data_IF_987541341682
#
_entry.id   IF_987541341682
#
_cell.length_a   1.000
_cell.length_b   1.000
_cell.length_c   1.000
_cell.angle_alpha   90.00
_cell.angle_beta   90.00
_cell.angle_gamma   90.00
#
_symmetry.space_group_name_H-M   'P 1'
#
loop_
_entity.id
_entity.type
_entity.pdbx_description
1 polymer ?
#
# COMPACT_ATOMS: atom_id res chain seq x y z
N UNK A 1 -4.66 44.18 -55.55
CA UNK A 1 -4.27 44.03 -54.56
C UNK A 1 -4.12 42.31 -53.83
N UNK A 2 -3.08 41.01 -54.09
CA UNK A 2 -3.01 40.11 -53.64
C UNK A 2 -3.12 39.68 -52.23
N UNK A 3 -3.28 39.07 -52.27
CA UNK A 3 -3.76 38.18 -51.12
C UNK A 3 -2.48 37.14 -50.63
N UNK A 4 -1.79 37.64 -49.91
CA UNK A 4 -0.26 36.97 -49.54
C UNK A 4 -0.99 35.53 -48.86
N UNK A 5 -0.38 34.19 -49.24
CA UNK A 5 -0.68 33.23 -48.76
C UNK A 5 0.66 33.34 -47.98
N UNK A 6 0.86 32.95 -46.48
CA UNK A 6 2.00 32.62 -45.94
C UNK A 6 2.44 30.98 -46.28
N UNK A 7 3.54 30.83 -46.89
CA UNK A 7 4.14 29.62 -47.65
C UNK A 7 4.90 29.60 -45.87
N UNK A 8 4.49 28.42 -45.24
CA UNK A 8 5.77 27.92 -44.39
C UNK A 8 6.55 27.21 -45.34
N UNK A 9 7.77 27.39 -44.75
CA UNK A 9 9.05 27.36 -45.96
C UNK A 9 9.76 25.60 -45.96
N UNK A 10 9.80 25.85 -47.26
CA UNK A 10 10.54 24.16 -48.23
C UNK A 10 11.15 23.38 -47.37
N UNK A 11 12.06 24.36 -46.55
CA UNK A 11 13.36 23.51 -45.68
C UNK A 11 12.61 22.53 -44.92
N UNK A 12 11.17 22.15 -44.14
CA UNK A 12 10.62 21.54 -43.75
C UNK A 12 10.84 19.87 -44.18
N UNK A 13 10.31 19.71 -45.24
CA UNK A 13 10.85 18.69 -45.80
C UNK A 13 11.89 17.93 -45.78
N UNK A 14 13.02 18.61 -46.58
CA UNK A 14 14.61 18.16 -45.87
C UNK A 14 14.46 17.62 -44.69
N UNK A 15 14.10 18.15 -43.55
CA UNK A 15 14.65 18.20 -42.23
C UNK A 15 13.93 16.83 -41.69
N UNK A 16 12.74 16.62 -42.30
CA UNK A 16 11.93 15.39 -42.33
C UNK A 16 12.40 14.31 -43.07
N UNK A 17 12.67 14.48 -43.88
CA UNK A 17 13.49 13.03 -44.65
C UNK A 17 14.84 12.61 -43.99
N UNK A 18 15.46 13.59 -43.27
CA UNK A 18 16.66 13.37 -42.64
C UNK A 18 16.42 12.83 -41.35
N UNK A 19 15.21 13.44 -40.20
CA UNK A 19 14.96 12.95 -39.49
C UNK A 19 13.89 11.05 -39.64
N UNK A 20 13.26 11.05 -40.90
CA UNK A 20 12.82 9.62 -41.64
C UNK A 20 14.08 8.93 -41.26
N UNK A 21 15.25 8.85 -42.21
CA UNK A 21 16.60 8.17 -42.30
C UNK A 21 17.16 8.38 -41.14
N UNK A 22 16.76 9.09 -40.35
CA UNK A 22 17.77 8.83 -38.79
C UNK A 22 16.57 7.87 -37.90
N UNK A 23 15.78 8.20 -38.39
CA UNK A 23 14.71 7.04 -37.48
C UNK A 23 14.63 5.49 -37.61
N UNK A 24 14.84 5.27 -38.76
CA UNK A 24 15.04 4.02 -39.44
C UNK A 24 16.42 3.64 -39.29
N UNK A 25 17.18 4.30 -39.29
CA UNK A 25 18.73 3.68 -38.68
C UNK A 25 18.79 3.28 -37.21
N UNK A 26 17.86 4.19 -36.36
CA UNK A 26 17.75 4.11 -34.85
C UNK A 26 16.90 3.08 -34.51
N UNK A 27 16.12 2.40 -35.58
CA UNK A 27 15.02 1.33 -35.33
C UNK A 27 15.69 0.24 -35.69
N UNK A 28 16.63 0.55 -36.97
CA UNK A 28 17.70 -0.88 -37.36
C UNK A 28 18.30 -1.27 -35.94
N UNK A 29 19.42 -0.07 -35.44
CA UNK A 29 19.74 -0.37 -34.75
C UNK A 29 19.65 -0.82 -32.93
N UNK A 30 18.90 -0.20 -32.80
CA UNK A 30 17.72 -0.29 -31.23
C UNK A 30 16.57 -1.11 -31.27
N UNK A 31 16.08 -1.04 -32.24
CA UNK A 31 14.74 -1.92 -32.30
C UNK A 31 13.36 -1.18 -32.78
N UNK A 32 12.40 -1.90 -33.45
CA UNK A 32 11.47 -0.86 -34.03
C UNK A 32 10.43 -0.04 -32.41
N UNK A 33 10.52 0.99 -32.23
CA UNK A 33 9.89 1.88 -31.55
C UNK A 33 10.75 2.29 -31.18
N UNK A 34 12.13 2.26 -30.98
CA UNK A 34 13.15 3.17 -30.28
C UNK A 34 13.45 4.36 -30.23
N UNK A 35 12.73 5.18 -31.85
CA UNK A 35 12.22 6.38 -31.73
C UNK A 35 10.70 6.85 -32.41
N UNK A 36 9.63 7.44 -32.11
CA UNK A 36 8.55 7.57 -31.76
C UNK A 36 8.09 8.81 -31.82
N UNK A 37 6.64 9.30 -32.95
CA UNK A 37 6.29 10.55 -32.51
C UNK A 37 5.48 10.34 -31.26
N UNK A 38 5.24 11.11 -30.39
CA UNK A 38 4.72 10.74 -29.14
C UNK A 38 2.68 10.66 -29.44
N UNK A 39 2.51 11.56 -30.48
CA UNK A 39 1.16 11.52 -30.85
C UNK A 39 0.45 10.91 -32.09
N UNK A 40 1.70 9.75 -32.23
CA UNK A 40 0.87 8.87 -33.15
C UNK A 40 0.54 7.66 -32.89
N UNK A 41 0.49 7.44 -31.41
CA UNK A 41 -0.09 6.44 -30.76
C UNK A 41 -1.80 7.09 -30.86
N UNK A 42 -2.98 6.89 -31.92
CA UNK A 42 -4.08 7.46 -31.71
C UNK A 42 -4.68 6.38 -29.99
N UNK A 43 -4.12 5.80 -29.48
CA UNK A 43 -3.99 5.37 -28.09
C UNK A 43 -3.38 6.30 -27.23
N UNK A 44 -3.58 8.25 -26.70
CA UNK A 44 -3.23 8.55 -25.77
C UNK A 44 -4.19 7.63 -24.50
N UNK A 45 -4.46 5.98 -24.60
CA UNK A 45 -5.22 5.62 -24.30
C UNK A 45 -4.89 5.56 -22.43
N UNK A 46 -5.71 5.97 -21.88
CA UNK A 46 -5.37 5.42 -20.47
C UNK A 46 -4.60 4.84 -19.91
N UNK A 47 -3.34 5.48 -19.11
CA UNK A 47 -2.68 4.68 -18.65
C UNK A 47 -3.66 3.31 -17.77
N UNK A 48 -2.74 2.19 -18.10
CA UNK A 48 -3.23 0.98 -17.55
C UNK A 48 -2.84 0.95 -15.78
N UNK A 49 -4.33 0.82 -15.26
CA UNK A 49 -3.71 0.91 -13.84
C UNK A 49 -4.53 -0.72 -13.06
N UNK A 50 -4.06 -1.07 -11.67
CA UNK A 50 -4.64 -2.17 -11.07
C UNK A 50 -5.28 -0.75 -9.50
N UNK A 51 -6.38 -1.37 -10.12
CA UNK A 51 -7.35 -0.84 -8.51
C UNK A 51 -6.38 -0.54 -7.15
N UNK A 52 -7.01 0.15 -6.07
CA UNK A 52 -6.29 0.31 -4.95
C UNK A 52 -6.43 -0.37 -4.23
N UNK A 53 -7.82 -1.39 -3.94
CA UNK A 53 -9.07 -1.74 -3.35
C UNK A 53 -9.94 -0.41 -2.72
N UNK A 54 -9.74 1.04 -2.74
CA UNK A 54 -10.20 2.04 -2.70
C UNK A 54 -11.03 2.95 -3.29
N UNK A 55 -12.14 3.00 -3.92
CA UNK A 55 -12.50 4.40 -4.93
C UNK A 55 -11.95 5.62 -4.41
N UNK A 56 -11.55 5.92 -3.47
CA UNK A 56 -11.17 7.31 -3.17
C UNK A 56 -9.85 7.52 -3.13
N UNK A 57 -9.20 6.18 -2.76
CA UNK A 57 -7.58 6.44 -3.10
C UNK A 57 -7.48 6.76 -4.78
N UNK A 58 -8.16 5.48 -5.62
CA UNK A 58 -8.14 5.61 -6.76
C UNK A 58 -8.27 7.22 -7.54
N UNK A 59 -9.46 7.43 -6.63
CA UNK A 59 -9.66 8.94 -7.16
C UNK A 59 -8.75 10.06 -6.70
N UNK A 60 -7.55 9.85 -5.45
CA UNK A 60 -6.74 10.74 -5.42
C UNK A 60 -5.39 10.36 -5.92
N UNK A 61 -5.58 9.35 -6.74
CA UNK A 61 -4.54 8.91 -7.46
C UNK A 61 -4.57 9.56 -8.82
N UNK A 62 -5.48 9.92 -8.86
CA UNK A 62 -6.61 10.87 -10.11
C UNK A 62 -6.14 10.24 -11.56
N UNK A 63 -5.78 8.64 -11.67
CA UNK A 63 -5.97 7.79 -13.05
C UNK A 63 -7.11 6.52 -12.75
N UNK A 64 -7.61 6.22 -11.41
CA UNK A 64 -8.47 5.22 -11.39
C UNK A 64 -7.71 4.00 -10.59
N UNK A 65 -6.51 3.95 -10.20
CA UNK A 65 -5.33 3.06 -9.39
C UNK A 65 -3.91 3.53 -9.48
N UNK A 66 -3.13 2.11 -9.25
CA UNK A 66 -1.68 1.93 -9.36
C UNK A 66 -1.19 2.23 -11.01
N UNK A 67 -0.51 2.94 -11.57
CA UNK A 67 0.06 2.75 -12.95
C UNK A 67 0.77 1.42 -12.92
N UNK A 68 0.88 0.48 -14.30
CA UNK A 68 1.43 -0.53 -14.74
C UNK A 68 2.51 -0.23 -15.52
N UNK A 69 3.94 -0.96 -15.16
CA UNK A 69 5.17 -0.68 -15.24
C UNK A 69 5.77 0.62 -14.65
N UNK A 70 5.54 0.67 -13.65
CA UNK A 70 5.97 2.00 -12.51
C UNK A 70 6.54 1.05 -11.30
N UNK A 71 7.85 1.90 -10.57
CA UNK A 71 8.02 2.24 -9.22
C UNK A 71 7.01 2.86 -8.44
N UNK A 72 6.50 2.59 -7.09
CA UNK A 72 5.90 3.12 -6.33
C UNK A 72 6.60 2.46 -5.26
N UNK A 73 6.17 3.78 -3.93
CA UNK A 73 6.94 3.86 -2.55
C UNK A 73 5.59 4.22 -1.61
N UNK A 74 5.27 3.52 -0.38
CA UNK A 74 4.69 3.37 0.17
C UNK A 74 5.67 3.80 1.51
N UNK A 75 5.49 4.51 2.05
CA UNK A 75 6.11 5.35 3.57
C UNK A 75 5.57 6.11 4.42
N UNK A 76 5.88 5.24 5.51
CA UNK A 76 5.45 6.21 6.81
C UNK A 76 5.65 5.44 8.15
N UNK A 77 5.28 5.73 9.66
CA UNK A 77 5.45 5.15 10.63
C UNK A 77 5.00 3.62 10.74
N UNK A 78 5.59 2.79 11.87
CA UNK A 78 5.39 1.92 12.28
C UNK A 78 3.87 1.44 12.75
N UNK A 79 3.13 0.76 12.06
CA UNK A 79 1.61 0.50 12.41
C UNK A 79 0.86 1.48 11.41
N UNK A 80 1.18 1.97 10.23
CA UNK A 80 0.67 2.92 9.74
C UNK A 80 -0.43 2.48 8.95
N UNK A 81 0.08 1.08 8.61
CA UNK A 81 -1.34 0.74 7.71
C UNK A 81 -0.27 0.34 5.97
N UNK A 82 0.73 0.12 6.04
CA UNK A 82 1.89 0.45 4.74
C UNK A 82 1.56 -1.25 4.12
N UNK A 83 1.70 -2.27 4.74
CA UNK A 83 1.48 -3.26 4.13
C UNK A 83 0.06 -3.87 4.08
N UNK A 84 -0.72 -2.93 4.94
CA UNK A 84 -2.15 -3.23 4.28
C UNK A 84 -2.47 -3.03 2.77
N UNK A 85 -2.07 -1.74 2.80
CA UNK A 85 -2.45 -1.06 1.29
C UNK A 85 -1.86 -1.11 0.01
N UNK A 86 -0.36 -2.11 0.78
CA UNK A 86 0.52 -3.77 -0.36
C UNK A 86 -0.44 -4.54 -0.54
N UNK A 87 -0.97 -5.21 0.40
CA UNK A 87 -1.63 -6.28 0.35
C UNK A 87 -3.37 -6.17 -0.63
N UNK A 88 -3.86 -5.05 -0.28
CA UNK A 88 -4.82 -4.79 -1.26
C UNK A 88 -4.11 -4.36 -2.70
N UNK A 89 -3.07 -3.51 -2.84
CA UNK A 89 -2.60 -3.93 -4.07
C UNK A 89 -2.48 -5.49 -4.73
N UNK A 90 -1.67 -5.91 -3.99
CA UNK A 90 -1.52 -7.64 -4.35
C UNK A 90 -3.37 -8.08 -5.16
N UNK A 91 -3.70 -7.98 -4.08
CA UNK A 91 -5.70 -8.76 -4.37
C UNK A 91 -6.20 -8.12 -5.21
N UNK A 92 -6.26 -7.04 -5.75
CA UNK A 92 -6.75 -6.51 -6.61
C UNK A 92 -6.12 -6.77 -8.02
N UNK A 93 -4.49 -6.43 -8.41
CA UNK A 93 -3.35 -7.51 -9.29
C UNK A 93 -4.10 -8.81 -9.55
N UNK A 94 -3.95 -9.64 -8.16
CA UNK A 94 -5.11 -11.23 -8.66
C UNK A 94 -6.51 -10.67 -8.94
N UNK A 95 -7.24 -10.37 -8.67
CA UNK A 95 -8.78 -10.20 -9.14
C UNK A 95 -8.75 -9.64 -10.65
N UNK A 96 -7.58 -9.12 -11.37
CA UNK A 96 -7.71 -8.90 -12.39
C UNK A 96 -7.27 -9.90 -13.02
N UNK A 97 -6.36 -11.36 -12.68
CA UNK A 97 -5.94 -12.32 -13.32
C UNK A 97 -4.28 -12.31 -13.32
N UNK A 98 -4.22 -11.06 -12.60
CA UNK A 98 -2.51 -11.09 -12.24
C UNK A 98 -1.82 -11.68 -11.46
N UNK A 99 -0.73 -11.85 -11.67
CA UNK A 99 0.62 -13.08 -11.06
C UNK A 99 1.15 -12.19 -9.77
N UNK A 100 1.16 -12.00 -9.09
CA UNK A 100 1.90 -11.70 -7.85
C UNK A 100 2.81 -12.10 -6.97
N UNK A 101 3.94 -11.42 -6.79
CA UNK A 101 4.68 -11.82 -5.82
C UNK A 101 5.53 -10.62 -4.23
N UNK A 102 5.75 -11.15 -3.54
CA UNK A 102 5.94 -10.87 -2.13
C UNK A 102 7.69 -10.78 -1.86
N UNK A 103 8.08 -10.23 -1.61
CA UNK A 103 10.04 -9.99 -1.56
C UNK A 103 9.42 -9.28 0.30
N UNK A 104 9.53 -10.48 0.69
CA UNK A 104 9.43 -10.19 2.68
C UNK A 104 10.79 -10.54 3.60
N UNK A 105 11.45 -8.96 3.58
CA UNK A 105 12.65 -8.97 4.08
C UNK A 105 12.39 -8.54 5.28
N UNK A 106 11.30 -8.20 5.87
CA UNK A 106 11.02 -7.98 7.29
C UNK A 106 10.85 -9.39 8.38
N UNK A 107 10.61 -10.47 7.27
CA UNK A 107 10.08 -11.63 7.87
C UNK A 107 8.72 -11.82 8.94
N UNK A 108 7.66 -10.88 8.26
CA UNK A 108 6.96 -10.45 9.06
C UNK A 108 5.38 -10.59 8.09
N UNK A 109 5.51 -11.26 6.92
CA UNK A 109 4.18 -11.36 6.18
C UNK A 109 3.46 -12.59 7.18
N UNK A 110 1.73 -11.69 7.13
CA UNK A 110 1.10 -12.75 8.17
C UNK A 110 0.23 -13.67 7.15
N UNK A 111 0.04 -14.89 6.46
CA UNK A 111 -0.73 -15.10 5.68
C UNK A 111 -2.14 -15.30 5.62
N UNK A 112 -3.04 -15.27 7.19
CA UNK A 112 -4.19 -15.23 7.66
C UNK A 112 -4.11 -14.13 7.08
N UNK A 113 -3.77 -13.03 7.90
CA UNK A 113 -4.43 -11.67 7.13
C UNK A 113 -4.23 -11.57 6.14
N UNK A 114 -3.34 -11.51 5.39
CA UNK A 114 -3.71 -11.42 3.81
C UNK A 114 -4.56 -12.14 2.77
N UNK A 115 -4.83 -12.87 3.13
CA UNK A 115 -6.03 -14.08 3.21
C UNK A 115 -7.30 -13.51 3.33
N UNK A 116 -7.42 -12.64 4.76
CA UNK A 116 -8.56 -12.03 4.67
C UNK A 116 -8.70 -10.64 3.95
N UNK A 117 -7.36 -10.10 4.16
CA UNK A 117 -7.44 -8.93 3.12
C UNK A 117 -7.99 -9.03 1.59
N UNK A 118 -8.14 -10.65 1.07
CA UNK A 118 -8.63 -11.17 0.13
C UNK A 118 -7.28 -11.30 -1.22
N UNK A 119 -6.55 -11.82 -0.46
CA UNK A 119 -5.24 -12.15 -1.20
C UNK A 119 -5.17 -13.75 -1.84
N UNK A 120 -5.43 -13.94 -2.56
CA UNK A 120 -5.10 -15.68 -2.79
C UNK A 120 -3.97 -16.04 -2.75
N UNK A 121 -3.65 -16.44 -1.42
CA UNK A 121 -2.45 -17.05 -0.68
C UNK A 121 -1.79 -18.35 -1.85
N UNK A 122 -2.43 -19.51 -2.46
CA UNK A 122 -2.19 -20.38 -2.76
C UNK A 122 -1.60 -19.86 -4.41
N UNK A 123 -1.95 -18.83 -4.55
CA UNK A 123 -1.05 -18.64 -5.92
C UNK A 123 0.05 -17.33 -5.32
N UNK A 124 -0.17 -16.76 -4.46
CA UNK A 124 1.43 -15.42 -3.68
C UNK A 124 2.61 -15.99 -3.87
N UNK A 125 3.35 -15.49 -4.86
CA UNK A 125 4.69 -16.11 -4.81
C UNK A 125 5.54 -15.12 -3.78
N UNK A 126 6.00 -15.91 -2.89
CA UNK A 126 6.87 -15.05 -1.33
C UNK A 126 8.11 -15.18 -1.45
N UNK A 127 8.85 -14.65 -1.31
CA UNK A 127 10.47 -14.67 -1.21
C UNK A 127 10.94 -14.74 0.24
N UNK A 128 11.30 -14.95 0.96
CA UNK A 128 12.34 -14.32 2.60
C UNK A 128 13.63 -14.14 2.20
N UNK A 129 14.57 -13.58 1.39
CA UNK A 129 15.56 -13.09 1.26
C UNK A 129 16.44 -13.27 2.57
N UNK A 130 17.93 -13.36 2.42
CA UNK A 130 18.71 -13.29 3.50
C UNK A 130 19.53 -11.80 3.14
N UNK A 131 19.43 -11.26 2.27
CA UNK A 131 20.26 -9.99 2.05
C UNK A 131 19.68 -8.84 1.47
N UNK A 132 20.16 -8.26 1.14
CA UNK A 132 19.45 -6.81 0.41
C UNK A 132 19.83 -7.03 -1.05
N UNK A 133 21.23 -7.62 -1.64
CA UNK A 133 21.43 -7.78 -2.91
C UNK A 133 20.65 -9.04 -3.70
N UNK A 134 20.61 -10.18 -2.57
CA UNK A 134 19.29 -11.32 -3.12
C UNK A 134 18.10 -10.66 -3.25
N UNK A 135 17.65 -9.84 -2.35
CA UNK A 135 16.22 -9.57 -2.32
C UNK A 135 16.28 -8.73 -3.82
N UNK A 136 16.92 -7.45 -4.46
CA UNK A 136 16.38 -6.89 -5.42
C UNK A 136 17.46 -7.89 -6.59
N UNK A 137 17.82 -8.66 -6.96
CA UNK A 137 18.31 -9.88 -7.40
C UNK A 137 17.08 -10.24 -7.60
N UNK A 138 16.24 -10.75 -6.88
CA UNK A 138 14.88 -11.52 -7.19
C UNK A 138 14.24 -10.92 -7.84
N UNK A 139 14.04 -9.84 -7.26
CA UNK A 139 13.14 -8.26 -7.68
C UNK A 139 13.66 -8.36 -9.21
N UNK A 140 14.57 -8.35 -9.78
CA UNK A 140 14.79 -8.04 -11.36
C UNK A 140 14.74 -9.12 -11.87
N UNK A 141 14.88 -10.13 -11.57
CA UNK A 141 14.63 -11.56 -12.16
C UNK A 141 13.16 -11.62 -12.38
N UNK A 142 12.58 -11.49 -11.55
CA UNK A 142 10.68 -11.69 -11.40
C UNK A 142 10.41 -10.40 -12.53
N UNK A 143 10.79 -9.35 -12.91
CA UNK A 143 10.63 -8.04 -13.35
C UNK A 143 10.91 -8.25 -14.70
N UNK A 144 11.83 -9.20 -15.17
CA UNK A 144 12.76 -9.37 -16.65
C UNK A 144 11.94 -10.69 -17.39
N UNK A 145 11.41 -11.82 -16.01
CA UNK A 145 10.51 -12.77 -16.59
C UNK A 145 9.55 -12.37 -17.14
N UNK A 146 8.53 -11.36 -17.15
CA UNK A 146 7.68 -10.62 -17.89
C UNK A 146 6.73 -11.41 -17.34
N UNK A 147 6.22 -12.10 -16.70
CA UNK A 147 5.17 -12.87 -16.35
C UNK A 147 5.09 -12.22 -15.15
N UNK A 148 5.34 -11.85 -13.79
CA UNK A 148 4.80 -11.00 -12.60
C UNK A 148 4.00 -9.62 -12.95
N UNK A 149 2.92 -9.24 -12.79
CA UNK A 149 2.21 -8.59 -12.87
C UNK A 149 2.10 -7.18 -11.74
N UNK A 150 2.63 -7.60 -10.33
CA UNK A 150 3.01 -7.15 -9.21
C UNK A 150 3.81 -7.30 -7.96
N UNK A 151 4.71 -6.55 -7.67
CA UNK A 151 6.27 -7.13 -6.35
C UNK A 151 6.04 -6.45 -5.40
N UNK A 152 5.65 -6.56 -4.51
CA UNK A 152 5.64 -5.72 -3.04
C UNK A 152 6.96 -6.02 -2.67
N UNK A 153 7.73 -4.89 -2.37
CA UNK A 153 9.13 -5.50 -1.21
C UNK A 153 9.32 -5.09 -0.13
N UNK A 154 8.89 -5.95 0.93
CA UNK A 154 8.79 -5.21 2.63
C UNK A 154 10.04 -5.92 3.18
N UNK A 155 10.27 -5.28 3.48
CA UNK A 155 10.79 -3.43 3.29
C UNK A 155 12.18 -2.64 2.79
N UNK A 156 12.28 -1.56 2.37
CA UNK A 156 13.43 -1.25 1.91
C UNK A 156 14.41 -1.06 3.23
N UNK A 157 13.93 -1.06 4.42
CA UNK A 157 15.03 -0.44 5.76
C UNK A 157 15.38 -2.42 6.20
N UNK A 158 14.79 -3.28 5.58
CA UNK A 158 15.45 -4.58 5.59
C UNK A 158 16.39 -5.05 4.94
N UNK A 159 16.55 -4.30 3.70
CA UNK A 159 17.35 -4.55 2.59
C UNK A 159 18.82 -4.26 3.09
N UNK A 160 19.45 -5.07 3.75
CA UNK A 160 20.78 -5.33 4.67
C UNK A 160 21.54 -5.34 3.15
N UNK A 161 22.66 -4.67 3.48
CA UNK A 161 23.88 -5.29 2.50
C UNK A 161 24.37 -6.46 2.92
N UNK A 162 24.89 -8.09 2.10
CA UNK A 162 25.69 -8.62 2.53
C UNK A 162 26.78 -8.10 3.52
N UNK A 163 27.93 -7.45 2.96
CA UNK A 163 28.69 -7.20 4.11
C UNK A 163 28.34 -6.46 5.28
N UNK A 164 27.15 -5.73 5.39
CA UNK A 164 26.88 -5.32 6.83
C UNK A 164 26.61 -6.76 7.66
N UNK A 165 25.69 -7.50 6.78
CA UNK A 165 25.52 -8.78 7.83
C UNK A 165 26.28 -9.17 7.90
N UNK A 166 27.65 -9.84 6.94
CA UNK A 166 28.95 -10.52 7.62
C UNK A 166 29.91 -9.60 8.74
N UNK A 167 29.73 -8.54 8.81
CA UNK A 167 30.49 -7.61 9.51
C UNK A 167 30.15 -8.19 11.43
N UNK A 168 30.99 -7.01 12.10
CA UNK A 168 30.57 -6.96 13.44
C UNK A 168 29.81 -5.78 13.59
N UNK A 169 28.50 -5.91 14.85
CA UNK A 169 28.44 -4.73 15.47
C UNK A 169 28.90 -3.90 15.72
N UNK A 170 28.59 -2.36 14.98
CA UNK A 170 29.92 -1.50 15.13
C UNK A 170 30.57 -1.50 14.18
N UNK A 171 30.46 -2.02 13.08
CA UNK A 171 31.70 -1.48 11.88
C UNK A 171 30.75 -0.04 11.07
N UNK A 172 31.90 0.43 10.67
CA UNK A 172 30.98 1.68 10.19
C UNK A 172 31.28 1.47 8.55
N UNK A 173 30.04 0.86 8.31
CA UNK A 173 29.34 1.06 6.18
C UNK A 173 28.62 1.60 6.15
N UNK A 174 28.88 3.21 6.02
CA UNK A 174 28.93 4.07 5.63
C UNK A 174 28.26 4.38 4.10
N UNK A 175 26.58 4.27 4.28
CA UNK A 175 25.74 4.38 2.64
C UNK A 175 26.00 3.10 1.57
N UNK A 176 26.25 2.67 2.23
CA UNK A 176 26.01 1.14 1.49
C UNK A 176 24.72 0.86 0.89
N UNK A 177 24.09 0.49 1.98
CA UNK A 177 22.54 0.72 1.28
C UNK A 177 21.83 1.69 0.58
N UNK A 178 22.38 2.40 0.52
CA UNK A 178 22.19 3.78 -0.71
C UNK A 178 22.98 3.40 -2.00
N UNK A 179 24.29 2.96 -2.01
CA UNK A 179 24.49 2.71 -3.35
C UNK A 179 23.82 1.66 -3.92
N UNK A 180 23.26 0.47 -2.97
CA UNK A 180 22.88 -0.91 -3.48
C UNK A 180 21.53 -0.71 -3.77
N UNK A 181 20.82 0.08 -3.57
CA UNK A 181 19.40 0.73 -4.23
C UNK A 181 20.04 1.98 -5.28
N UNK A 182 20.44 2.43 -5.15
CA UNK A 182 20.95 3.44 -6.78
C UNK A 182 21.34 2.48 -7.69
N UNK A 183 22.05 1.66 -7.37
CA UNK A 183 22.72 0.69 -8.17
C UNK A 183 21.59 -0.01 -9.21
N UNK A 184 20.17 -1.04 -8.00
CA UNK A 184 19.33 -1.76 -8.50
C UNK A 184 18.41 -0.74 -8.90
N UNK A 185 17.71 0.12 -8.61
CA UNK A 185 17.05 0.98 -8.99
C UNK A 185 17.38 1.73 -10.66
N UNK A 186 18.30 1.76 -11.10
CA UNK A 186 18.60 2.17 -12.16
C UNK A 186 18.66 0.76 -13.18
N UNK A 187 19.16 -0.56 -12.85
CA UNK A 187 18.36 -1.48 -13.59
C UNK A 187 17.33 -1.71 -14.05
N UNK A 188 16.37 -2.18 -12.44
CA UNK A 188 14.92 -2.26 -12.60
C UNK A 188 14.24 -1.36 -13.17
N UNK A 189 14.30 -0.52 -13.44
CA UNK A 189 12.83 1.03 -13.89
C UNK A 189 13.30 0.40 -15.22
N UNK A 190 14.36 -0.01 -15.88
CA UNK A 190 14.27 0.47 -17.07
C UNK A 190 13.45 -0.91 -17.80
N UNK A 191 13.60 -2.18 -16.73
CA UNK A 191 12.81 -2.86 -17.17
C UNK A 191 11.69 -3.32 -16.99
N UNK A 192 10.97 -2.46 -15.52
CA UNK A 192 9.68 -2.36 -15.18
C UNK A 192 8.58 -1.69 -16.08
N UNK A 193 9.15 -0.90 -17.05
CA UNK A 193 8.47 0.20 -18.28
C UNK A 193 8.40 -1.16 -19.47
N UNK A 194 8.58 -1.62 -18.91
CA UNK A 194 8.75 -2.63 -20.69
C UNK A 194 7.67 -4.62 -20.16
N UNK A 195 7.88 -4.60 -19.09
CA UNK A 195 7.11 -5.87 -18.60
C UNK A 195 5.62 -5.05 -17.95
N UNK A 196 5.56 -3.92 -18.02
CA UNK A 196 4.47 -3.68 -17.41
C UNK A 196 3.90 -4.09 -15.78
N UNK A 197 4.81 -4.61 -15.26
CA UNK A 197 4.76 -4.85 -13.69
C UNK A 197 5.46 -3.68 -12.98
N UNK A 198 4.49 -3.65 -11.72
CA UNK A 198 4.42 -2.74 -10.66
C UNK A 198 5.26 -3.52 -10.01
N UNK A 199 6.05 -2.16 -9.03
CA UNK A 199 6.82 -2.55 -8.05
C UNK A 199 6.58 -1.73 -6.99
N UNK A 200 6.45 -2.26 -6.28
CA UNK A 200 6.30 -1.72 -4.77
C UNK A 200 6.90 -1.52 -3.87
N UNK A 201 7.76 -0.70 -3.18
CA UNK A 201 8.53 -0.42 -1.82
C UNK A 201 8.15 -0.27 -1.07
N UNK A 202 8.08 -1.08 -0.05
CA UNK A 202 7.47 -0.78 1.51
C UNK A 202 8.66 0.29 1.86
N UNK A 203 8.25 1.25 2.77
CA UNK A 203 9.92 1.77 3.41
C UNK A 203 9.25 2.45 4.27
N UNK A 204 10.24 2.43 5.45
CA UNK A 204 10.02 3.43 6.71
C UNK A 204 10.30 4.69 7.16
N UNK A 205 10.15 5.45 7.94
CA UNK A 205 10.76 7.16 8.63
C UNK A 205 11.52 6.91 9.06
N UNK A 206 12.51 7.97 9.57
CA UNK A 206 13.90 7.61 10.42
C UNK A 206 13.99 8.79 10.05
N UNK A 207 14.52 9.53 11.52
CA UNK A 207 14.72 10.98 11.71
C UNK A 207 16.33 11.80 11.08
N UNK A 208 16.53 12.72 10.29
CA UNK A 208 17.86 13.12 10.49
C UNK A 208 18.67 13.47 11.26
N UNK A 209 19.79 13.68 11.75
CA UNK A 209 20.08 14.12 12.60
C UNK A 209 20.39 15.46 12.51
N UNK A 210 20.56 16.74 13.17
CA UNK A 210 20.91 18.02 13.19
C UNK A 210 20.00 18.59 12.10
N UNK A 211 18.85 18.82 11.44
CA UNK A 211 18.31 19.46 11.30
C UNK A 211 17.63 20.33 11.97
N UNK A 212 17.60 21.45 12.36
CA UNK A 212 17.00 22.33 12.98
C UNK A 212 15.58 23.39 12.47
N UNK A 213 15.95 23.06 11.00
CA UNK A 213 15.03 24.09 10.41
C UNK A 213 14.21 23.17 9.26
N UNK A 214 13.17 23.41 9.06
CA UNK A 214 12.05 22.26 7.64
C UNK A 214 11.51 20.84 8.92
N UNK A 215 11.79 19.78 7.67
CA UNK A 215 11.02 18.73 8.25
C UNK A 215 11.96 17.52 8.25
N UNK A 216 12.10 17.00 9.76
CA UNK A 216 13.24 16.03 9.48
C UNK A 216 13.38 15.00 9.27
N UNK A 217 12.38 14.46 8.76
CA UNK A 217 11.33 13.18 8.74
C UNK A 217 12.99 12.86 7.06
N UNK A 218 13.07 11.60 6.76
CA UNK A 218 13.72 10.95 5.74
C UNK A 218 13.13 9.48 5.64
N UNK A 219 13.41 8.56 4.21
CA UNK A 219 13.05 7.12 4.49
C UNK A 219 14.60 6.95 4.40
N UNK A 220 14.18 5.77 4.61
CA UNK A 220 15.69 4.68 4.03
C UNK A 220 15.90 4.42 2.78
N UNK A 221 16.95 3.61 2.83
CA UNK A 221 17.56 3.20 1.46
C UNK A 221 18.53 4.47 0.42
N UNK A 222 18.69 5.52 1.01
CA UNK A 222 18.70 6.81 0.35
C UNK A 222 18.34 7.83 -0.69
N UNK A 223 18.37 8.06 -1.34
CA UNK A 223 17.35 9.39 -2.34
C UNK A 223 17.28 8.19 -3.59
N UNK A 224 17.57 7.70 -3.93
CA UNK A 224 17.24 7.01 -5.42
C UNK A 224 15.88 7.02 -5.31
N UNK A 225 15.03 5.92 -4.57
CA UNK A 225 13.61 5.69 -4.64
C UNK A 225 13.41 6.63 -4.61
N UNK A 226 13.54 7.90 -3.76
CA UNK A 226 12.43 9.09 -4.24
C UNK A 226 12.61 9.25 -5.46
N UNK A 227 13.77 9.22 -6.63
CA UNK A 227 13.79 10.03 -7.69
C UNK A 227 13.03 8.95 -8.80
N UNK A 228 12.98 7.57 -8.25
CA UNK A 228 12.93 6.62 -9.54
C UNK A 228 11.56 6.34 -9.29
N UNK A 229 11.01 6.20 -7.96
CA UNK A 229 9.41 6.06 -8.01
C UNK A 229 7.99 6.99 -9.01
N UNK A 230 7.60 7.35 -9.48
CA UNK A 230 6.21 7.22 -10.55
C UNK A 230 5.59 8.08 -9.53
N UNK A 231 5.16 7.21 -8.38
CA UNK A 231 4.03 7.46 -6.83
C UNK A 231 4.86 7.49 -5.45
N UNK A 232 4.60 8.06 -5.04
CA UNK A 232 4.90 8.14 -3.53
C UNK A 232 3.86 8.73 -2.24
N UNK A 233 3.63 7.56 -1.50
CA UNK A 233 2.36 7.71 -0.95
C UNK A 233 2.88 7.88 0.30
N UNK A 234 2.85 8.58 1.44
CA UNK A 234 2.79 8.83 2.95
C UNK A 234 1.43 8.35 3.55
N UNK A 235 1.64 7.11 4.41
CA UNK A 235 0.76 6.73 4.85
C UNK A 235 0.69 7.30 6.54
N UNK A 236 -0.29 8.01 7.29
CA UNK A 236 0.13 7.83 8.55
C UNK A 236 -1.82 7.54 9.66
N UNK A 237 -1.42 6.73 10.35
CA UNK A 237 -2.52 7.08 11.31
C UNK A 237 -2.97 8.00 11.79
N UNK A 238 -4.11 8.49 12.02
CA UNK A 238 -4.91 9.52 12.49
C UNK A 238 -5.64 9.51 13.82
N UNK A 239 -6.51 8.55 13.71
CA UNK A 239 -7.33 7.98 15.08
C UNK A 239 -7.34 6.52 14.45
N UNK A 240 -8.03 6.51 15.88
CA UNK A 240 -8.59 5.33 16.34
C UNK A 240 -10.18 4.82 15.87
N UNK A 241 -10.30 3.77 15.64
CA UNK A 241 -12.03 3.80 15.41
C UNK A 241 -12.38 2.53 16.23
N UNK A 242 -13.33 3.35 17.13
CA UNK A 242 -13.81 2.42 18.70
C UNK A 242 -15.12 1.50 18.27
N UNK A 243 -15.02 0.66 18.61
CA UNK A 243 -16.37 -0.12 18.59
C UNK A 243 -17.68 0.34 19.06
N UNK A 244 -18.66 0.09 18.75
CA UNK A 244 -19.97 0.14 19.79
C UNK A 244 -20.03 -0.17 20.66
N UNK A 245 -19.99 -0.23 21.78
CA UNK A 245 -19.79 -1.04 23.02
C UNK A 245 -18.65 -1.96 23.52
N UNK A 246 -17.42 -1.99 22.40
CA UNK A 246 -16.54 -2.78 22.93
C UNK A 246 -15.32 -1.64 23.51
N UNK A 247 -14.65 -2.09 24.55
CA UNK A 247 -13.52 -1.56 25.43
C UNK A 247 -12.36 -1.41 24.12
N UNK A 248 -11.63 -2.54 23.49
CA UNK A 248 -10.87 -2.13 22.07
C UNK A 248 -11.64 -1.30 21.35
N UNK A 249 -10.00 -0.58 20.56
CA UNK A 249 -10.49 -0.06 19.13
C UNK A 249 -10.52 -1.43 17.75
N UNK A 250 -11.36 -1.28 16.87
CA UNK A 250 -11.90 -2.17 16.00
C UNK A 250 -11.17 -1.66 14.40
N UNK A 251 -10.50 -0.49 14.52
CA UNK A 251 -9.55 -0.79 13.96
C UNK A 251 -8.79 1.27 13.70
N UNK A 252 -8.16 1.50 12.74
CA UNK A 252 -7.86 3.00 12.40
C UNK A 252 -8.09 3.65 11.10
N UNK A 253 -8.76 5.17 10.90
CA UNK A 253 -8.47 6.00 10.19
C UNK A 253 -6.98 6.29 9.83
N UNK A 254 -6.84 6.06 8.50
CA UNK A 254 -5.90 6.27 7.83
C UNK A 254 -5.48 7.54 6.79
N UNK A 255 -4.74 8.58 7.06
CA UNK A 255 -4.61 9.30 5.84
C UNK A 255 -3.48 8.54 5.07
N UNK A 256 -3.69 8.65 3.47
CA UNK A 256 -2.12 8.52 2.65
C UNK A 256 -2.68 9.93 1.88
N UNK A 257 -0.99 10.42 1.74
CA UNK A 257 -0.73 11.64 1.45
C UNK A 257 0.04 11.36 0.03
N UNK A 258 -0.63 11.41 -1.42
CA UNK A 258 0.49 11.65 -2.61
C UNK A 258 1.16 12.60 -3.00
N UNK A 259 2.93 12.27 -1.67
CA UNK A 259 3.77 13.43 -1.86
C UNK A 259 4.59 13.50 -3.38
N UNK A 260 4.60 12.35 -4.46
CA UNK A 260 4.53 12.78 -5.67
C UNK A 260 3.29 11.39 -6.66
N UNK A 261 3.58 12.37 -7.93
CA UNK A 261 2.81 11.76 -8.82
C UNK A 261 3.27 12.10 -10.05
N UNK A 262 3.87 11.30 -11.18
CA UNK A 262 4.41 11.66 -12.15
C UNK A 262 2.90 11.34 -13.49
N UNK A 263 1.95 10.95 -12.88
CA UNK A 263 0.91 10.18 -14.15
C UNK A 263 -0.38 10.96 -13.92
N UNK A 264 -0.79 11.86 -12.79
CA UNK A 264 -1.23 12.62 -12.19
C UNK A 264 -0.81 13.89 -11.30
N UNK A 265 -1.75 14.94 -11.10
CA UNK A 265 -1.60 16.18 -10.15
C UNK A 265 -1.44 15.54 -8.83
N UNK A 266 -0.10 15.72 -8.42
CA UNK A 266 0.22 15.61 -6.89
C UNK A 266 -0.30 16.38 -5.55
N UNK A 267 -0.11 15.47 -4.58
CA UNK A 267 -0.71 16.33 -3.00
C UNK A 267 -1.99 15.78 -3.03
N UNK A 268 -2.85 15.57 -3.20
CA UNK A 268 -4.09 14.99 -2.75
C UNK A 268 -3.83 14.17 -1.29
N UNK A 269 -4.48 14.34 -0.95
CA UNK A 269 -4.73 13.48 0.62
C UNK A 269 -6.30 13.24 0.39
N UNK A 270 -6.27 11.66 0.60
CA UNK A 270 -7.47 10.87 1.15
C UNK A 270 -7.09 10.16 2.65
N UNK A 271 -8.37 9.92 3.23
CA UNK A 271 -8.33 9.38 4.41
C UNK A 271 -9.48 7.94 4.08
N UNK A 272 -8.94 6.88 4.85
CA UNK A 272 -9.11 5.37 4.41
C UNK A 272 -9.53 4.81 6.12
N UNK A 273 -10.60 4.20 5.81
CA UNK A 273 -10.76 3.64 7.40
C UNK A 273 -10.31 1.80 6.91
N UNK A 274 -9.67 1.29 8.00
CA UNK A 274 -8.78 0.06 8.10
C UNK A 274 -9.37 -0.43 9.53
N UNK A 275 -10.32 -1.89 9.19
CA UNK A 275 -10.50 -2.46 10.09
C UNK A 275 -9.84 -3.69 10.77
N UNK A 276 -9.23 -3.95 11.51
CA UNK A 276 -8.08 -5.38 12.14
C UNK A 276 -9.03 -6.31 11.65
N UNK A 277 -8.73 -7.05 10.98
CA UNK A 277 -8.65 -8.54 10.44
C UNK A 277 -9.13 -8.39 9.08
N UNK A 278 -10.06 -7.22 8.20
CA UNK A 278 -10.34 -6.79 7.18
C UNK A 278 -10.30 -6.11 6.19
N UNK A 279 -9.21 -5.33 6.94
CA UNK A 279 -8.02 -3.83 6.00
C UNK A 279 -9.24 -2.84 5.72
N UNK A 280 -9.15 -2.35 4.44
CA UNK A 280 -9.44 -1.17 3.80
C UNK A 280 -10.74 -1.74 4.03
N UNK A 281 -11.94 -0.60 4.77
CA UNK A 281 -13.24 -1.06 3.98
C UNK A 281 -13.70 -0.02 2.72
N UNK A 282 -13.86 -0.76 1.89
CA UNK A 282 -14.36 -0.56 0.44
C UNK A 282 -16.09 0.42 0.74
N UNK A 283 -16.91 -0.37 1.11
CA UNK A 283 -17.94 0.44 1.61
C UNK A 283 -17.96 1.09 2.37
N UNK A 284 -16.93 1.80 3.49
CA UNK A 284 -16.85 2.85 3.68
C UNK A 284 -16.40 4.13 2.48
N UNK A 285 -15.29 3.97 1.81
CA UNK A 285 -14.69 4.44 0.49
C UNK A 285 -15.55 4.81 -0.22
N UNK A 286 -16.70 3.91 -0.84
CA UNK A 286 -17.98 3.97 -1.68
C UNK A 286 -18.74 5.24 -0.97
N UNK A 287 -19.33 4.86 0.28
CA UNK A 287 -19.76 5.86 1.33
C UNK A 287 -19.92 7.34 1.12
N UNK A 288 -18.63 7.59 1.64
CA UNK A 288 -17.80 8.74 1.53
C UNK A 288 -17.81 9.23 -0.18
N UNK A 289 -17.44 8.58 -0.71
CA UNK A 289 -17.36 9.00 -2.13
C UNK A 289 -18.66 9.47 -2.70
N UNK A 290 -19.39 8.30 -2.61
CA UNK A 290 -21.57 8.59 -2.69
C UNK A 290 -21.59 10.37 -2.18
N UNK A 291 -21.20 10.63 -0.93
CA UNK A 291 -21.97 11.82 -0.66
C UNK A 291 -21.13 13.21 -0.85
N UNK A 292 -19.50 12.39 -1.47
CA UNK A 292 -19.04 13.82 -1.74
C UNK A 292 -19.50 14.12 -3.48
N UNK A 293 -20.15 13.16 -4.17
CA UNK A 293 -20.76 13.62 -5.28
C UNK A 293 -21.94 13.37 -5.67
N UNK A 294 -22.40 13.08 -4.56
CA UNK A 294 -23.98 13.43 -4.32
C UNK A 294 -25.01 12.31 -5.14
N UNK A 295 -24.12 11.30 -4.92
CA UNK A 295 -25.28 10.11 -4.65
C UNK A 295 -25.91 9.26 -4.27
N UNK A 296 -25.41 9.71 -2.79
CA UNK A 296 -26.33 9.55 -1.15
C UNK A 296 -26.53 11.03 -0.37
N UNK A 297 -27.14 11.55 -0.14
CA UNK A 297 -27.75 12.85 0.81
C UNK A 297 -27.46 12.29 1.99
N UNK A 298 -26.45 12.99 2.72
CA UNK A 298 -26.49 13.43 4.34
C UNK A 298 -27.39 14.50 4.94
N UNK A 299 -28.26 14.19 5.18
CA UNK A 299 -29.30 14.85 6.18
C UNK A 299 -28.84 15.01 7.88
N UNK A 300 -28.14 15.90 8.52
CA UNK A 300 -27.75 15.42 9.82
C UNK A 300 -26.89 14.03 9.91
N UNK A 301 -27.59 13.33 10.94
CA UNK A 301 -26.82 11.83 11.08
C UNK A 301 -27.64 10.93 9.82
N UNK A 302 -28.55 11.28 9.01
CA UNK A 302 -28.84 10.22 8.04
C UNK A 302 -28.53 10.29 6.93
N UNK A 303 -28.14 9.25 6.01
CA UNK A 303 -28.08 9.14 4.87
C UNK A 303 -28.96 8.33 4.35
N UNK A 304 -29.61 9.10 3.26
CA UNK A 304 -30.28 8.40 1.82
C UNK A 304 -30.18 8.22 0.69
N UNK A 305 -30.75 7.68 -0.24
CA UNK A 305 -30.49 7.67 -1.63
C UNK A 305 -32.11 8.17 -2.23
N UNK A 306 -32.57 8.96 -2.45
CA UNK A 306 -33.46 9.25 -3.17
C UNK A 306 -34.67 9.37 -2.15
N UNK A 307 -35.59 8.32 -2.18
CA UNK A 307 -36.80 7.79 -0.98
C UNK A 307 -36.05 6.68 0.09
N UNK A 308 -35.18 5.98 -0.26
CA UNK A 308 -34.11 4.84 0.48
C UNK A 308 -33.41 5.35 1.43
N UNK A 309 -33.55 4.72 2.68
CA UNK A 309 -33.09 5.26 3.92
C UNK A 309 -31.92 4.04 3.87
N UNK A 310 -30.63 4.65 3.79
CA UNK A 310 -29.45 4.18 3.95
C UNK A 310 -28.83 3.75 5.13
N UNK A 311 -29.35 5.08 6.09
CA UNK A 311 -28.67 4.55 7.14
C UNK A 311 -28.68 5.49 7.97
N UNK A 312 -28.81 5.04 9.67
CA UNK A 312 -28.30 6.71 10.46
C UNK A 312 -26.80 6.40 11.23
N UNK A 313 -26.19 7.33 10.99
CA UNK A 313 -25.39 7.54 11.41
C UNK A 313 -23.71 6.44 9.89
N UNK A 314 -22.43 7.00 10.29
CA UNK A 314 -21.69 5.96 9.41
C UNK A 314 -21.85 4.87 9.12
N UNK A 315 -21.14 4.01 10.41
CA UNK A 315 -21.22 2.97 10.78
C UNK A 315 -22.57 2.02 10.08
N UNK A 316 -23.73 2.26 10.27
CA UNK A 316 -25.14 1.84 9.88
C UNK A 316 -25.01 1.88 8.55
N UNK A 317 -24.40 3.01 7.57
CA UNK A 317 -24.86 3.44 6.14
C UNK A 317 -23.69 1.99 5.91
N UNK A 318 -22.26 2.39 6.59
CA UNK A 318 -21.55 1.00 5.82
C UNK A 318 -21.75 -0.27 6.07
N UNK A 319 -22.40 -0.78 7.10
CA UNK A 319 -22.99 -2.29 7.33
C UNK A 319 -23.97 -2.36 6.45
N UNK A 320 -25.02 -1.47 5.77
CA UNK A 320 -25.94 -1.44 5.06
C UNK A 320 -25.66 -1.69 3.36
N UNK A 321 -24.56 -1.02 2.70
CA UNK A 321 -23.84 -1.17 1.95
C UNK A 321 -23.00 -2.39 2.04
N UNK A 322 -22.58 -3.18 3.11
CA UNK A 322 -21.36 -4.40 3.23
C UNK A 322 -22.91 -5.36 3.11
N UNK A 323 -24.06 -5.33 3.58
CA UNK A 323 -24.89 -6.40 3.87
C UNK A 323 -25.59 -6.41 2.25
N UNK A 324 -25.81 -5.10 1.63
CA UNK A 324 -26.27 -5.36 0.23
C UNK A 324 -25.70 -5.42 -0.95
N UNK A 325 -24.64 -6.35 -1.37
CA UNK A 325 -24.35 -6.35 -2.84
C UNK A 325 -24.64 -5.93 -3.88
N UNK A 326 -25.59 -6.48 -4.43
CA UNK A 326 -26.44 -5.27 -5.15
C UNK A 326 -26.42 -3.88 -5.17
N UNK A 327 -26.42 -3.48 -4.36
CA UNK A 327 -26.22 -1.72 -4.44
C UNK A 327 -24.91 -1.44 -4.16
N UNK A 328 -24.28 -2.42 -3.25
CA UNK A 328 -22.96 -2.07 -3.38
C UNK A 328 -22.06 -1.18 -4.39
N UNK A 329 -22.38 -2.95 -5.58
CA UNK A 329 -22.03 -2.65 -6.66
C UNK A 329 -22.45 -1.71 -7.70
N UNK A 330 -23.72 -1.44 -7.42
CA UNK A 330 -24.32 -0.40 -8.31
C UNK A 330 -24.02 0.67 -8.30
N UNK A 331 -23.71 1.06 -6.65
CA UNK A 331 -22.92 2.22 -5.88
C UNK A 331 -21.43 2.68 -6.25
N UNK A 332 -20.79 1.71 -7.10
CA UNK A 332 -19.62 1.84 -6.98
C UNK A 332 -18.99 1.75 -8.34
N UNK A 333 -20.13 1.48 -9.40
CA UNK A 333 -20.35 1.66 -10.78
C UNK A 333 -20.63 2.77 -11.57
N UNK A 334 -21.62 3.39 -10.69
CA UNK A 334 -22.04 5.08 -10.76
C UNK A 334 -20.73 5.98 -10.62
N UNK A 335 -20.24 5.76 -9.20
CA UNK A 335 -19.45 6.39 -9.04
C UNK A 335 -17.74 5.79 -9.96
N UNK A 336 -17.81 5.05 -9.98
CA UNK A 336 -16.27 4.83 -11.60
C UNK A 336 -16.71 5.56 -12.66
N UNK A 337 -18.26 5.28 -13.39
CA UNK A 337 -17.82 6.01 -14.51
C UNK A 337 -18.01 7.03 -14.35
N UNK A 338 -18.89 7.77 -13.20
CA UNK A 338 -18.92 9.03 -13.29
C UNK A 338 -17.51 10.20 -12.64
N UNK A 339 -16.58 9.54 -12.30
CA UNK A 339 -15.02 9.74 -11.99
C UNK A 339 -14.30 9.66 -12.72
N UNK A 340 -14.23 8.67 -13.86
CA UNK A 340 -13.23 7.90 -14.67
C UNK A 340 -14.20 7.60 -16.28
N UNK A 341 -14.76 8.41 -16.25
CA UNK A 341 -15.76 7.98 -17.74
C UNK A 341 -14.74 7.33 -18.67
N UNK A 342 -15.63 6.23 -19.34
CA UNK A 342 -14.53 5.39 -20.46
C UNK A 342 -13.49 4.83 -19.92
N UNK A 343 -12.97 4.76 -18.04
CA UNK A 343 -11.97 3.95 -18.20
C UNK A 343 -12.00 2.07 -17.98
N UNK A 344 -11.40 1.38 -18.68
CA UNK A 344 -11.67 -0.21 -18.91
C UNK A 344 -9.92 -0.51 -18.31
N UNK A 345 -10.70 -1.46 -17.48
CA UNK A 345 -9.60 -1.87 -16.85
C UNK A 345 -8.91 -3.59 -17.76
N UNK A 346 -7.94 -3.30 -17.68
CA UNK A 346 -7.04 -4.62 -18.72
C UNK A 346 -5.96 -5.29 -18.30
N UNK A 347 -6.50 -6.69 -18.35
CA UNK A 347 -5.08 -7.18 -17.77
C UNK A 347 -3.53 -6.65 -18.29
N UNK A 348 -2.32 -7.52 -18.17
CA UNK A 348 -1.05 -7.01 -18.20
C UNK A 348 -0.63 -6.85 -20.46
N UNK A 349 -1.45 -7.65 -20.68
CA UNK A 349 -1.57 -8.36 -21.93
C UNK A 349 -2.21 -7.34 -22.86
N UNK A 350 -3.39 -6.88 -22.20
CA UNK A 350 -3.99 -5.55 -22.78
C UNK A 350 -5.55 -6.50 -22.78
N UNK A 351 -5.90 -7.76 -22.66
CA UNK A 351 -7.53 -7.86 -22.58
C UNK A 351 -8.21 -6.80 -21.85
N UNK A 352 -9.39 -6.68 -22.17
CA UNK A 352 -10.23 -5.80 -21.48
C UNK A 352 -11.04 -7.18 -20.26
N UNK A 353 -10.76 -6.84 -18.75
CA UNK A 353 -11.31 -7.19 -17.82
C UNK A 353 -12.98 -7.23 -17.72
N UNK A 354 -13.71 -8.11 -17.95
CA UNK A 354 -14.99 -7.71 -17.60
C UNK A 354 -15.74 -7.88 -16.34
N UNK A 355 -16.55 -7.21 -15.67
CA UNK A 355 -17.39 -7.24 -14.72
C UNK A 355 -17.47 -8.90 -14.26
N UNK A 356 -18.27 -9.15 -14.94
CA UNK A 356 -18.60 -10.83 -15.02
C UNK A 356 -17.23 -11.53 -14.63
N UNK A 357 -16.04 -11.38 -15.41
CA UNK A 357 -15.28 -12.06 -15.01
C UNK A 357 -14.49 -11.90 -13.20
N UNK A 358 -14.48 -10.68 -12.96
CA UNK A 358 -14.42 -10.24 -11.15
C UNK A 358 -15.43 -10.56 -10.94
N UNK A 359 -16.84 -10.32 -10.59
CA UNK A 359 -17.33 -11.09 -10.22
C UNK A 359 -17.37 -12.82 -10.07
N UNK A 360 -16.98 -13.60 -10.77
CA UNK A 360 -16.65 -14.50 -10.81
C UNK A 360 -15.33 -15.36 -9.96
N UNK A 361 -14.37 -14.29 -10.11
CA UNK A 361 -13.03 -14.64 -9.19
C UNK A 361 -13.73 -14.04 -7.70
N UNK A 362 -14.23 -13.32 -7.72
CA UNK A 362 -14.89 -12.59 -6.13
C UNK A 362 -15.28 -14.12 -5.47
N UNK A 363 -16.59 -14.93 -6.26
CA UNK A 363 -17.18 -16.17 -5.54
C UNK A 363 -16.35 -17.12 -5.55
N UNK A 364 -15.17 -17.24 -6.46
CA UNK A 364 -14.27 -18.60 -6.26
C UNK A 364 -13.49 -18.27 -5.02
N UNK A 365 -13.10 -16.76 -4.95
CA UNK A 365 -12.30 -16.77 -3.84
C UNK A 365 -12.99 -16.62 -2.24
N UNK A 366 -14.31 -16.05 -2.11
CA UNK A 366 -15.04 -16.50 -1.09
C UNK A 366 -15.81 -17.96 -0.85
N UNK A 367 -15.53 -18.92 -1.54
CA UNK A 367 -15.58 -20.29 -1.65
C UNK A 367 -14.47 -20.84 -0.79
N UNK A 368 -13.42 -20.05 -1.13
CA UNK A 368 -12.07 -20.50 -0.49
C UNK A 368 -11.89 -19.88 0.84
N UNK A 369 -12.66 -18.82 1.44
CA UNK A 369 -12.74 -18.65 2.40
C UNK A 369 -11.80 -17.01 2.14
N UNK A 370 -11.15 -16.70 1.24
CA UNK A 370 -10.43 -15.71 0.57
C UNK A 370 -11.15 -14.05 1.20
N UNK A 371 -11.07 -13.56 1.88
CA UNK A 371 -11.61 -11.87 2.07
C UNK A 371 -12.69 -12.14 2.83
N UNK A 372 -12.20 -13.15 3.80
CA UNK A 372 -13.94 -13.31 4.48
C UNK A 372 -13.46 -12.82 6.07
N UNK A 373 -12.38 -11.84 6.16
CA UNK A 373 -12.17 -11.53 7.49
C UNK A 373 -13.77 -11.20 8.58
N UNK A 374 -13.52 -11.73 9.56
CA UNK A 374 -14.37 -11.42 10.74
C UNK A 374 -13.76 -9.73 11.68
N UNK A 375 -14.65 -9.02 12.22
CA UNK A 375 -13.97 -8.01 13.05
C UNK A 375 -13.43 -8.58 14.65
N UNK A 376 -13.68 -10.29 14.60
CA UNK A 376 -13.88 -10.50 15.93
C UNK A 376 -12.21 -11.99 15.24
N UNK A 377 -11.35 -11.14 15.43
CA UNK A 377 -9.78 -12.02 15.19
C UNK A 377 -8.41 -10.66 15.66
N UNK A 378 -8.84 -10.17 16.93
CA UNK A 378 -7.30 -9.96 17.27
C UNK A 378 -6.56 -11.27 17.98
N UNK A 379 -5.56 -11.27 18.26
CA UNK A 379 -4.22 -11.88 18.43
C UNK A 379 -4.58 -11.93 20.12
N UNK A 380 -5.69 -12.57 20.47
CA UNK A 380 -5.78 -12.84 22.19
C UNK A 380 -4.52 -13.97 22.27
N UNK A 381 -3.35 -13.85 23.53
CA UNK A 381 -2.89 -14.29 23.67
C UNK A 381 -2.87 -16.22 23.33
N UNK A 382 -1.88 -17.01 23.20
CA UNK A 382 -2.02 -18.36 23.38
C UNK A 382 -2.22 -18.59 24.99
N UNK A 383 -3.96 -19.57 24.46
CA UNK A 383 -3.54 -20.00 25.42
C UNK A 383 -3.45 -21.40 25.33
N UNK A 384 -2.05 -22.11 26.30
CA UNK A 384 -1.18 -22.74 26.07
C UNK A 384 -2.54 -24.19 26.47
N UNK A 385 -3.15 -25.37 25.82
CA UNK A 385 -3.98 -26.31 26.58
C UNK A 385 -3.34 -27.05 27.80
N UNK A 386 -4.48 -26.73 28.38
CA UNK A 386 -4.26 -27.35 29.78
C UNK A 386 -3.80 -28.78 30.35
N UNK A 387 -2.57 -29.47 30.06
CA UNK A 387 -2.44 -30.78 30.40
C UNK A 387 -3.39 -31.15 31.95
N UNK A 388 -4.11 -32.46 32.15
CA UNK A 388 -4.49 -32.74 32.88
C UNK A 388 -4.04 -33.64 33.98
N UNK A 389 -3.64 -33.14 35.66
CA UNK A 389 -3.24 -33.91 36.56
C UNK A 389 -4.24 -33.77 37.45
N UNK A 390 -4.69 -34.73 38.59
CA UNK A 390 -5.65 -34.85 39.34
C UNK A 390 -6.27 -33.93 40.69
N UNK A 391 -7.52 -34.53 40.85
CA UNK A 391 -7.67 -33.56 42.76
C UNK A 391 -6.68 -33.59 43.95
N UNK A 392 -7.05 -32.40 44.13
CA UNK A 392 -6.52 -31.98 45.92
C UNK A 392 -7.62 -31.25 46.03
N UNK A 393 -8.54 -31.17 46.71
CA UNK A 393 -8.96 -30.12 47.67
C UNK A 393 -8.15 -30.52 49.32
N UNK A 394 -7.01 -29.32 49.10
CA UNK A 394 -7.01 -28.96 50.35
C UNK A 394 -5.84 -27.52 50.30
N UNK A 395 -6.35 -26.64 51.01
CA UNK A 395 -5.12 -25.64 51.49
C UNK A 395 -5.66 -24.26 51.05
N UNK A 396 -6.47 -23.98 51.21
CA UNK A 396 -7.06 -22.06 51.85
C UNK A 396 -7.00 -22.72 53.07
N UNK A 397 -5.49 -21.95 53.59
CA UNK A 397 -5.22 -21.10 54.83
C UNK A 397 -3.95 -21.22 54.65
N UNK A 398 -2.83 -20.48 53.80
CA UNK A 398 -1.99 -19.68 54.02
C UNK A 398 -1.61 -18.53 53.37
N UNK A 399 -2.43 -17.50 52.34
CA UNK A 399 -1.93 -16.42 52.17
C UNK A 399 -2.38 -15.22 52.79
N UNK A 400 -3.39 -14.62 54.25
CA UNK A 400 -3.74 -13.40 54.39
C UNK A 400 -2.55 -12.71 55.41
N UNK A 401 -1.64 -13.43 55.51
CA UNK A 401 -0.92 -12.92 56.69
C UNK A 401 0.80 -12.31 56.60
N UNK A 402 1.04 -11.59 55.14
CA UNK A 402 2.47 -10.98 54.76
C UNK A 402 1.89 -9.23 54.14
N UNK A 403 1.22 -9.04 54.48
CA UNK A 403 0.87 -7.48 54.10
C UNK A 403 0.32 -6.56 55.36
N UNK A 404 0.60 -6.82 56.46
CA UNK A 404 0.36 -5.91 58.02
C UNK A 404 1.20 -5.81 58.34
N UNK A 405 2.47 -5.75 58.28
CA UNK A 405 3.81 -5.46 58.84
C UNK A 405 4.89 -4.89 58.89
N UNK A 406 4.63 -3.90 57.12
CA UNK A 406 5.65 -2.93 57.01
C UNK A 406 4.82 -1.37 57.05
N UNK A 407 3.96 -1.32 57.79
CA UNK A 407 3.74 0.22 57.84
C UNK A 407 3.46 0.82 59.76
N UNK A 408 4.64 0.10 60.43
CA UNK A 408 4.49 0.47 61.97
C UNK A 408 6.15 0.40 62.49
N UNK A 409 6.84 0.80 61.68
CA UNK A 409 8.57 0.87 62.75
C UNK A 409 9.43 1.74 61.85
N UNK A 410 8.68 3.16 61.56
CA UNK A 410 9.55 4.65 61.33
C UNK A 410 9.40 5.76 62.35
N UNK A 411 9.23 5.28 63.85
CA UNK A 411 8.98 6.64 64.48
C UNK A 411 10.43 6.17 66.06
N UNK A 412 11.13 7.09 66.63
CA UNK A 412 11.95 6.66 67.26
C UNK A 412 13.15 5.57 67.46
N UNK A 413 14.12 6.29 66.85
CA UNK A 413 14.98 6.76 67.66
C UNK A 413 16.74 6.86 66.92
N UNK A 414 16.99 8.57 67.95
CA UNK A 414 17.72 8.79 67.84
C UNK A 414 19.15 8.60 68.33
N UNK A 415 20.27 9.85 67.34
CA UNK A 415 21.40 10.62 67.56
C UNK A 415 22.81 9.48 66.44
N UNK A 416 24.36 10.20 66.39
CA UNK A 416 23.99 11.53 66.12
C UNK A 416 24.68 11.92 64.87
N UNK A 417 24.84 12.77 64.29
CA UNK A 417 25.53 13.44 63.21
C UNK A 417 27.08 13.87 63.50
N UNK A 418 27.98 13.24 63.10
CA UNK A 418 29.56 14.24 62.51
C UNK A 418 29.50 14.45 61.22
N UNK A 419 29.39 15.34 61.23
CA UNK A 419 30.67 16.26 60.53
C UNK A 419 31.39 15.80 59.38
N UNK A 420 31.61 16.64 58.56
CA UNK A 420 32.19 17.32 56.96
C UNK A 420 33.05 15.71 56.09
N UNK A 421 32.63 16.65 55.03
CA UNK A 421 33.58 16.72 54.39
C UNK A 421 33.44 16.68 52.21
N UNK A 422 33.03 17.83 52.00
CA UNK A 422 32.60 18.25 50.42
C UNK A 422 32.15 17.64 49.40
#
# INVERSE_FOLDING_TARGET
MAKTEEKFPVEMSEKLKALEAARLQIEKQFGTGSLMKLGTKTDTASIDVVPSGSILLDEALGIGGYPRGRVIEMYGPESSGKTTLALHAVAEAQKLGGIAAFIDAEHALDPVYAKNLGVNIDELWVSQPDTGEQALEICENLVRSGAVDIIVVDSVAALTPQKEIEGEMGDSVMGLQARLMSQALRKLTAIVGKSKCIVVFINQIRMKIGVMFGNPETTTGGNALKFYSSIRLEIRRIESIDGKGEEDAVGNRVRVKIVKNKVAPPFRKVELDIYFGKGISSAASILDSSVKHGLIDKRGAWYTRGEEKVGQGKENAVAYIENNPAFKMELENTLREKIFPGQVLRTKEGEVVTKEQILQYEKEMRAKGVGTGSIVDSPSKEEKPAEKAPDAEEKTAKAAKSKAASLAKAASEDKPVPDELF
#
